data_IF_136482715983
#
_entry.id   IF_136482715983
#
_cell.length_a   1.000
_cell.length_b   1.000
_cell.length_c   1.000
_cell.angle_alpha   90.00
_cell.angle_beta   90.00
_cell.angle_gamma   90.00
#
_symmetry.space_group_name_H-M   'P 1'
#
loop_
_entity.id
_entity.type
_entity.pdbx_description
1 polymer ?
#
# COMPACT_ATOMS: atom_id res chain seq x y z
N UNK A 1 -14.75 -20.25 -15.07
CA UNK A 1 -14.26 -20.66 -15.72
C UNK A 1 -13.18 -20.10 -16.97
N UNK A 2 -11.81 -20.08 -16.87
CA UNK A 2 -10.75 -19.68 -17.62
C UNK A 2 -10.85 -19.74 -19.37
N UNK A 3 -11.09 -18.21 -19.52
CA UNK A 3 -11.20 -17.56 -20.98
C UNK A 3 -10.44 -17.99 -21.59
N UNK A 4 -9.90 -18.70 -22.61
CA UNK A 4 -8.54 -18.50 -23.65
C UNK A 4 -9.16 -18.04 -24.73
N UNK A 5 -8.51 -17.00 -25.20
CA UNK A 5 -8.67 -16.58 -27.06
C UNK A 5 -8.58 -17.73 -27.42
N UNK A 6 -9.44 -17.51 -28.79
CA UNK A 6 -9.57 -18.69 -29.79
C UNK A 6 -8.45 -18.66 -30.83
N UNK A 7 -7.70 -18.19 -31.11
CA UNK A 7 -6.75 -17.42 -31.89
C UNK A 7 -4.99 -18.96 -30.81
N UNK A 8 -5.71 -18.02 -29.69
CA UNK A 8 -4.22 -18.60 -28.71
C UNK A 8 -4.69 -20.53 -28.64
N UNK A 9 -5.81 -20.68 -28.59
CA UNK A 9 -6.41 -21.91 -28.11
C UNK A 9 -5.91 -23.02 -29.46
N UNK A 10 -6.27 -22.28 -30.92
CA UNK A 10 -5.61 -23.03 -31.85
C UNK A 10 -4.53 -23.19 -32.35
N UNK A 11 -3.58 -22.38 -31.76
CA UNK A 11 -2.29 -22.37 -31.48
C UNK A 11 -2.16 -23.55 -30.56
N UNK A 12 -2.36 -23.55 -29.46
CA UNK A 12 -2.29 -24.55 -28.89
C UNK A 12 -2.78 -26.15 -29.19
N UNK A 13 -3.43 -26.48 -29.92
CA UNK A 13 -3.82 -27.64 -31.00
C UNK A 13 -2.97 -28.01 -32.06
N UNK A 14 -1.75 -27.14 -32.32
CA UNK A 14 -0.92 -26.94 -32.78
C UNK A 14 -0.02 -28.22 -32.73
N UNK A 15 1.13 -28.78 -33.33
CA UNK A 15 2.51 -29.16 -33.30
C UNK A 15 3.16 -29.00 -32.62
N UNK A 16 3.96 -27.42 -33.28
CA UNK A 16 4.93 -26.47 -32.48
C UNK A 16 4.35 -25.54 -31.42
N UNK A 17 4.87 -25.34 -30.49
CA UNK A 17 4.17 -24.24 -29.45
C UNK A 17 5.48 -22.95 -29.27
N UNK A 18 5.16 -22.01 -29.76
CA UNK A 18 5.83 -20.95 -29.15
C UNK A 18 5.38 -19.94 -27.80
N UNK A 19 5.35 -20.64 -26.52
CA UNK A 19 4.59 -20.00 -26.02
C UNK A 19 6.43 -19.39 -24.76
N UNK A 20 5.74 -17.89 -24.03
CA UNK A 20 6.12 -17.48 -23.49
C UNK A 20 5.23 -17.02 -22.41
N UNK A 21 5.69 -16.99 -20.85
CA UNK A 21 5.40 -16.44 -20.05
C UNK A 21 5.32 -14.65 -19.96
N UNK A 22 4.57 -13.83 -19.76
CA UNK A 22 4.51 -12.23 -19.07
C UNK A 22 4.45 -12.31 -17.80
N UNK A 23 4.86 -11.10 -17.25
CA UNK A 23 4.37 -10.66 -16.01
C UNK A 23 4.63 -9.17 -16.08
N UNK A 24 3.32 -8.68 -15.77
CA UNK A 24 3.52 -7.33 -16.04
C UNK A 24 2.71 -6.50 -14.13
N UNK A 25 3.41 -5.69 -13.67
CA UNK A 25 3.69 -5.56 -12.59
C UNK A 25 3.42 -3.86 -12.49
N UNK A 26 2.53 -3.48 -11.47
CA UNK A 26 1.82 -2.34 -11.17
C UNK A 26 1.87 -1.83 -9.81
N UNK A 27 3.21 -0.99 -9.91
CA UNK A 27 3.06 -0.19 -8.11
C UNK A 27 2.05 0.69 -8.01
N UNK A 28 2.01 1.24 -6.26
CA UNK A 28 0.84 1.70 -6.02
C UNK A 28 0.82 3.36 -6.40
N UNK A 29 2.17 4.12 -6.70
CA UNK A 29 2.43 4.91 -7.93
C UNK A 29 2.16 4.59 -8.73
N UNK A 30 1.75 3.99 -9.25
CA UNK A 30 1.66 3.99 -11.14
C UNK A 30 2.16 3.73 -12.12
N UNK A 31 3.45 3.39 -11.68
CA UNK A 31 4.83 3.02 -12.78
C UNK A 31 4.34 1.74 -12.76
N UNK A 32 4.55 1.03 -14.11
CA UNK A 32 4.27 0.09 -14.72
C UNK A 32 5.95 -0.88 -15.12
N UNK A 33 5.41 -1.94 -15.03
CA UNK A 33 6.88 -2.98 -15.52
C UNK A 33 6.63 -4.35 -16.05
N UNK A 34 6.75 -4.76 -17.24
CA UNK A 34 6.91 -5.76 -17.89
C UNK A 34 7.96 -6.57 -17.78
N UNK A 35 8.01 -7.96 -17.85
CA UNK A 35 8.77 -9.23 -17.76
C UNK A 35 8.46 -10.56 -19.03
N UNK A 36 9.25 -10.53 -19.94
CA UNK A 36 8.95 -11.61 -20.34
C UNK A 36 10.47 -12.89 -20.48
N UNK A 37 9.42 -14.31 -20.39
CA UNK A 37 10.59 -15.32 -19.78
C UNK A 37 11.27 -15.51 -21.49
N UNK A 38 10.33 -14.63 -22.62
CA UNK A 38 11.56 -14.81 -23.98
C UNK A 38 12.66 -14.28 -23.60
N UNK A 39 13.71 -14.49 -24.77
CA UNK A 39 14.74 -14.10 -25.26
C UNK A 39 15.15 -12.89 -25.20
N UNK A 40 14.25 -11.85 -25.99
CA UNK A 40 13.95 -10.70 -26.37
C UNK A 40 12.46 -10.10 -25.78
N UNK A 41 12.60 -8.62 -25.67
CA UNK A 41 11.79 -8.01 -25.78
C UNK A 41 10.56 -7.83 -26.67
N UNK A 42 9.40 -7.86 -25.93
CA UNK A 42 8.02 -8.13 -26.57
C UNK A 42 7.02 -7.06 -26.08
N UNK A 43 6.58 -6.78 -27.37
CA UNK A 43 4.99 -5.32 -27.04
C UNK A 43 4.17 -6.20 -27.55
N UNK A 44 3.31 -6.06 -26.23
CA UNK A 44 1.80 -6.36 -25.98
C UNK A 44 1.10 -5.64 -25.66
N UNK A 45 -0.04 -4.73 -26.50
CA UNK A 45 -0.83 -4.00 -26.23
C UNK A 45 -0.42 -2.45 -25.88
N UNK A 46 0.52 -2.05 -26.35
CA UNK A 46 1.45 -1.26 -26.32
C UNK A 46 2.42 -1.10 -25.16
N UNK A 47 2.52 -2.15 -24.15
CA UNK A 47 2.91 -2.24 -22.75
C UNK A 47 4.11 -2.92 -23.15
N UNK A 48 5.25 -2.48 -23.33
CA UNK A 48 6.89 -3.50 -23.73
C UNK A 48 7.01 -4.35 -22.36
N UNK A 49 7.49 -5.63 -22.78
CA UNK A 49 8.13 -6.53 -21.81
C UNK A 49 9.40 -6.85 -21.70
N UNK A 50 10.18 -6.42 -21.22
CA UNK A 50 11.56 -7.01 -21.23
C UNK A 50 12.33 -7.60 -20.99
N UNK A 51 12.67 -8.75 -22.15
CA UNK A 51 13.36 -9.77 -21.76
C UNK A 51 14.43 -9.91 -20.36
N UNK A 52 14.27 -10.15 -19.17
CA UNK A 52 15.24 -10.24 -18.54
C UNK A 52 15.77 -11.12 -17.44
N UNK A 53 16.89 -11.43 -18.09
CA UNK A 53 17.45 -12.89 -17.84
C UNK A 53 17.68 -13.19 -16.55
N UNK A 54 17.65 -12.03 -15.29
CA UNK A 54 17.96 -12.02 -13.82
C UNK A 54 16.48 -12.59 -13.22
N UNK A 55 14.98 -12.65 -13.90
CA UNK A 55 13.69 -12.18 -13.64
C UNK A 55 13.11 -14.03 -13.09
N UNK A 56 13.22 -14.82 -12.47
CA UNK A 56 12.83 -16.30 -12.02
C UNK A 56 11.28 -16.22 -11.42
N UNK A 57 10.70 -16.88 -12.07
CA UNK A 57 9.30 -17.20 -11.69
C UNK A 57 9.42 -18.37 -11.00
N UNK A 58 9.27 -18.61 -9.64
CA UNK A 58 9.02 -20.20 -9.11
C UNK A 58 8.15 -21.24 -9.96
N UNK A 59 7.88 -22.14 -9.63
CA UNK A 59 6.77 -23.22 -10.77
C UNK A 59 5.35 -22.77 -9.61
N UNK A 60 4.32 -22.61 -10.52
CA UNK A 60 2.81 -22.06 -10.35
C UNK A 60 2.28 -23.66 -9.52
N UNK A 61 2.16 -23.36 -8.55
CA UNK A 61 1.25 -24.87 -7.94
C UNK A 61 0.01 -23.90 -7.54
N UNK A 62 -1.30 -24.45 -7.75
CA UNK A 62 -2.11 -23.95 -7.65
C UNK A 62 -3.16 -24.78 -6.86
N UNK A 63 -3.64 -24.90 -5.48
CA UNK A 63 -4.06 -25.89 -4.92
C UNK A 63 -5.83 -26.02 -4.80
N UNK A 64 -6.61 -26.63 -5.38
CA UNK A 64 -8.12 -26.70 -4.93
C UNK A 64 -8.28 -26.52 -3.51
N UNK A 65 -8.71 -25.14 -2.91
CA UNK A 65 -9.11 -25.08 -2.05
C UNK A 65 -8.76 -23.32 -1.81
N UNK A 66 -9.15 -22.79 -0.44
CA UNK A 66 -9.40 -21.20 -0.06
C UNK A 66 -7.52 -21.57 0.51
N UNK A 67 -6.31 -22.20 -0.01
CA UNK A 67 -5.20 -22.03 0.85
C UNK A 67 -4.71 -20.75 0.00
N UNK A 68 -3.64 -19.82 0.24
CA UNK A 68 -3.26 -18.71 -0.51
C UNK A 68 -2.52 -19.38 -1.18
N UNK A 69 -2.25 -19.24 -2.51
CA UNK A 69 -1.60 -19.81 -3.87
C UNK A 69 -0.27 -18.81 -3.50
N UNK A 70 1.09 -18.98 -3.19
CA UNK A 70 2.32 -18.26 -3.19
C UNK A 70 2.82 -18.70 -3.86
N UNK A 71 2.84 -17.66 -4.61
CA UNK A 71 4.39 -17.72 -5.74
C UNK A 71 5.63 -16.68 -5.32
N UNK A 72 7.08 -17.40 -5.58
CA UNK A 72 8.11 -16.31 -5.08
C UNK A 72 8.60 -16.13 -6.75
N UNK A 73 9.13 -14.51 -6.64
CA UNK A 73 9.46 -14.14 -7.64
C UNK A 73 11.09 -13.85 -7.10
N UNK A 74 11.97 -14.47 -7.66
CA UNK A 74 13.33 -13.93 -7.63
C UNK A 74 14.00 -13.47 -8.56
N UNK A 75 14.72 -12.22 -8.28
CA UNK A 75 15.08 -11.17 -9.61
C UNK A 75 16.71 -10.74 -8.94
N UNK A 76 17.73 -10.33 -9.23
CA UNK A 76 18.88 -9.89 -9.29
C UNK A 76 18.71 -8.14 -8.94
N UNK A 77 19.49 -8.17 -8.15
CA UNK A 77 19.85 -6.89 -7.56
C UNK A 77 20.83 -5.80 -8.66
N UNK A 78 20.36 -5.89 -9.94
CA UNK A 78 21.24 -5.18 -10.64
C UNK A 78 20.80 -3.77 -10.47
N UNK A 79 19.89 -2.98 -10.01
CA UNK A 79 19.85 -1.46 -9.68
C UNK A 79 18.96 -0.94 -10.46
N UNK A 80 18.41 -2.18 -11.47
CA UNK A 80 17.25 -1.54 -12.82
C UNK A 80 16.38 -1.24 -12.20
N UNK A 81 15.55 -2.30 -11.86
CA UNK A 81 13.95 -2.02 -11.73
C UNK A 81 13.65 -2.42 -10.21
N UNK A 82 14.07 -3.41 -9.40
CA UNK A 82 14.32 -3.30 -8.10
C UNK A 82 15.22 -2.61 -7.68
N UNK A 83 15.49 -0.89 -7.22
CA UNK A 83 16.21 -0.85 -6.26
C UNK A 83 16.28 -0.98 -4.90
N UNK A 84 17.58 -0.86 -4.51
CA UNK A 84 17.86 -1.16 -3.10
C UNK A 84 16.95 -0.49 -1.78
N UNK A 85 17.04 1.20 -2.64
CA UNK A 85 16.13 2.19 -1.88
C UNK A 85 14.23 2.08 -2.52
N UNK A 86 14.39 1.75 -3.23
CA UNK A 86 12.60 1.38 -3.82
C UNK A 86 11.95 0.19 -2.56
N UNK A 87 12.84 -0.71 -2.65
CA UNK A 87 12.58 -1.73 -1.41
C UNK A 87 12.43 -1.31 -0.50
N UNK A 88 13.48 -0.48 0.74
CA UNK A 88 13.41 -0.20 1.59
C UNK A 88 12.16 0.77 1.99
N UNK A 89 12.70 1.48 1.27
CA UNK A 89 11.29 2.74 1.13
C UNK A 89 9.87 2.44 1.05
N UNK A 90 9.68 0.53 0.70
CA UNK A 90 8.31 0.13 0.66
C UNK A 90 7.49 0.34 -0.59
N UNK A 91 8.48 0.95 -1.88
CA UNK A 91 7.49 0.87 -3.00
C UNK A 91 6.66 0.22 -3.65
N UNK A 92 7.10 -1.06 -3.45
CA UNK A 92 6.86 -2.14 -4.13
C UNK A 92 5.77 -2.94 -3.22
N UNK A 93 5.22 -2.50 -2.03
CA UNK A 93 4.11 -3.09 -1.50
C UNK A 93 3.24 -2.80 -1.11
N UNK A 94 2.48 -4.29 -1.61
CA UNK A 94 0.90 -4.04 -2.58
C UNK A 94 0.78 -3.62 -3.82
N UNK A 95 1.71 -3.53 -4.71
CA UNK A 95 1.78 -3.22 -6.18
C UNK A 95 1.47 -4.79 -6.67
N UNK A 96 0.27 -4.46 -7.63
CA UNK A 96 -0.78 -5.45 -8.42
C UNK A 96 0.32 -6.52 -9.40
N UNK A 97 0.55 -7.24 -9.59
CA UNK A 97 1.16 -8.24 -10.36
C UNK A 97 0.08 -9.00 -11.24
N UNK A 98 0.54 -9.14 -12.61
CA UNK A 98 -0.15 -10.26 -13.71
C UNK A 98 0.78 -11.04 -14.18
N UNK A 99 0.42 -12.59 -13.86
CA UNK A 99 0.94 -13.36 -14.72
C UNK A 99 0.02 -13.76 -15.80
N UNK A 100 0.76 -14.23 -17.07
CA UNK A 100 -0.05 -14.85 -18.10
C UNK A 100 0.56 -15.45 -19.18
N UNK A 101 0.17 -15.97 -20.02
CA UNK A 101 1.00 -16.50 -21.33
C UNK A 101 0.61 -15.60 -22.74
N UNK A 102 1.84 -15.95 -23.34
CA UNK A 102 1.37 -15.19 -24.74
C UNK A 102 1.90 -16.22 -26.09
N UNK A 103 1.37 -16.04 -26.86
CA UNK A 103 2.10 -16.50 -28.27
C UNK A 103 3.54 -15.54 -28.89
N UNK A 104 4.46 -15.82 -28.59
CA UNK A 104 5.67 -14.90 -28.87
C UNK A 104 6.06 -14.89 -30.59
N UNK A 105 5.54 -15.73 -31.30
CA UNK A 105 5.77 -15.49 -32.77
C UNK A 105 4.59 -14.66 -33.03
N UNK A 106 3.32 -14.91 -32.59
CA UNK A 106 2.27 -13.84 -32.99
C UNK A 106 1.84 -12.98 -31.69
N UNK A 107 2.00 -11.74 -30.87
CA UNK A 107 1.42 -11.82 -29.65
C UNK A 107 -0.21 -11.22 -30.42
N UNK A 108 -0.66 -10.87 -31.28
CA UNK A 108 -2.14 -10.84 -31.79
C UNK A 108 -2.97 -12.04 -31.18
N UNK A 109 -2.50 -13.16 -31.16
CA UNK A 109 -3.16 -14.15 -30.79
C UNK A 109 -3.78 -14.32 -29.19
N UNK A 110 -3.58 -12.92 -28.76
CA UNK A 110 -3.96 -12.65 -27.35
C UNK A 110 -3.31 -13.23 -26.30
N UNK A 111 -3.45 -12.92 -25.14
CA UNK A 111 -3.02 -13.36 -23.90
C UNK A 111 -3.85 -14.60 -22.95
N UNK A 112 -3.34 -15.68 -22.34
CA UNK A 112 -4.21 -16.29 -21.45
C UNK A 112 -3.63 -16.07 -19.71
N UNK A 113 -4.42 -15.41 -18.65
CA UNK A 113 -4.55 -15.17 -17.90
C UNK A 113 -4.00 -16.75 -16.91
N UNK A 114 -3.05 -16.40 -15.92
CA UNK A 114 -2.42 -17.62 -15.60
C UNK A 114 -3.15 -17.42 -13.94
N UNK A 115 -2.37 -15.81 -12.96
CA UNK A 115 -2.08 -15.92 -12.00
C UNK A 115 -2.65 -13.76 -11.60
N UNK A 116 -3.02 -13.54 -10.92
CA UNK A 116 -3.05 -12.19 -10.27
C UNK A 116 -3.40 -12.18 -8.88
N UNK A 117 -2.81 -10.97 -8.30
CA UNK A 117 -3.03 -10.63 -7.14
C UNK A 117 -2.11 -9.63 -6.96
N UNK A 118 -1.31 -9.71 -5.38
CA UNK A 118 -0.80 -8.61 -4.94
C UNK A 118 1.21 -9.14 -4.57
N UNK A 119 1.99 -8.28 -4.32
CA UNK A 119 2.97 -8.33 -3.86
C UNK A 119 2.54 -8.85 -1.80
N UNK A 120 3.23 -9.12 -1.86
CA UNK A 120 3.33 -9.93 0.01
C UNK A 120 4.82 -9.07 0.73
N UNK A 121 5.63 -9.89 1.04
CA UNK A 121 6.66 -9.89 1.35
C UNK A 121 7.84 -9.23 0.69
N UNK A 122 8.61 -8.53 0.48
CA UNK A 122 9.71 -8.47 -0.82
C UNK A 122 10.85 -8.54 0.92
N UNK A 123 11.74 -9.43 -0.03
CA UNK A 123 13.10 -9.45 1.07
C UNK A 123 14.25 -9.15 0.46
N UNK A 124 15.39 -8.33 0.82
CA UNK A 124 16.17 -8.24 0.19
C UNK A 124 17.56 -9.22 0.54
N UNK A 125 17.91 -9.89 -0.29
CA UNK A 125 19.17 -10.44 -0.09
C UNK A 125 20.56 -9.98 -0.66
N UNK A 126 21.61 -10.05 -0.54
CA UNK A 126 23.41 -9.98 -0.77
C UNK A 126 23.11 -9.61 -2.61
N UNK A 127 22.20 -10.18 -3.18
CA UNK A 127 22.33 -9.77 -4.92
C UNK A 127 21.61 -10.57 -5.66
N UNK A 128 19.78 -10.25 -4.63
CA UNK A 128 19.05 -10.83 -5.17
C UNK A 128 17.66 -9.76 -4.26
N UNK A 129 16.76 -9.74 -4.80
CA UNK A 129 15.14 -9.65 -4.49
C UNK A 129 14.35 -10.65 -4.67
N UNK A 130 14.04 -11.04 -3.29
CA UNK A 130 12.79 -11.80 -3.70
C UNK A 130 11.52 -11.62 -3.13
N UNK A 131 10.59 -11.58 -3.74
CA UNK A 131 9.07 -11.03 -3.69
C UNK A 131 8.55 -12.75 -3.75
N UNK A 132 7.47 -12.31 -2.37
CA UNK A 132 6.52 -13.25 -2.24
C UNK A 132 5.13 -12.30 -3.35
N UNK A 133 4.63 -13.28 -4.65
CA UNK A 133 3.06 -12.96 -4.95
C UNK A 133 2.01 -13.68 -4.39
N UNK A 134 1.01 -12.95 -4.04
CA UNK A 134 0.05 -13.51 -2.78
C UNK A 134 -1.26 -13.66 -3.97
N UNK A 135 -2.01 -14.68 -4.17
CA UNK A 135 -3.29 -14.59 -5.59
C UNK A 135 -4.42 -13.75 -4.35
N UNK A 136 -5.10 -14.03 -4.84
CA UNK A 136 -6.55 -13.24 -4.64
C UNK A 136 -7.46 -14.13 -3.68
N UNK A 137 -6.66 -15.14 -3.37
CA UNK A 137 -7.46 -15.94 -2.35
C UNK A 137 -7.07 -15.05 -0.80
N UNK A 138 -5.63 -14.35 -0.49
CA UNK A 138 -6.06 -13.93 0.62
C UNK A 138 -6.77 -13.02 1.02
N UNK A 139 -7.64 -12.34 0.18
CA UNK A 139 -8.68 -11.55 0.69
C UNK A 139 -9.91 -12.17 1.22
N UNK A 140 -10.22 -13.59 0.83
CA UNK A 140 -11.16 -14.09 1.20
C UNK A 140 -10.78 -15.06 3.09
N UNK A 141 -9.41 -14.89 3.33
CA UNK A 141 -8.54 -15.03 4.54
C UNK A 141 -8.70 -13.94 5.90
N UNK A 142 -9.31 -12.77 5.34
CA UNK A 142 -9.51 -11.74 5.89
C UNK A 142 -10.58 -12.34 6.93
N UNK A 143 -10.43 -11.55 8.37
CA UNK A 143 -11.82 -11.69 9.17
C UNK A 143 -12.74 -10.70 8.73
N UNK A 144 -13.76 -11.36 8.47
CA UNK A 144 -15.01 -10.14 8.31
C UNK A 144 -15.44 -9.59 9.52
N UNK A 145 -16.19 -8.50 9.70
CA UNK A 145 -16.93 -7.83 10.96
C UNK A 145 -16.16 -6.98 11.54
N UNK A 146 -16.51 -5.81 12.00
CA UNK A 146 -16.33 -4.75 13.09
C UNK A 146 -15.89 -5.11 14.65
N UNK A 147 -14.29 -5.29 15.21
CA UNK A 147 -14.64 -5.62 17.01
C UNK A 147 -15.11 -4.19 17.18
N UNK A 148 -15.89 -4.64 18.51
CA UNK A 148 -16.50 -3.45 19.21
C UNK A 148 -15.02 -3.04 20.47
N UNK A 149 -14.97 -1.98 19.67
CA UNK A 149 -13.40 -0.74 20.42
C UNK A 149 -14.37 0.16 21.01
N UNK A 150 -13.71 1.06 22.02
CA UNK A 150 -13.71 2.20 22.43
C UNK A 150 -13.15 3.23 21.78
N UNK A 151 -12.16 3.05 21.09
CA UNK A 151 -12.50 4.13 19.60
C UNK A 151 -13.12 3.81 18.41
N UNK A 152 -12.64 4.92 18.06
CA UNK A 152 -13.50 5.03 16.49
C UNK A 152 -12.57 4.22 15.42
N UNK A 153 -13.41 3.00 14.63
CA UNK A 153 -13.02 2.29 13.93
C UNK A 153 -13.28 2.91 12.69
N UNK A 154 -13.46 4.19 12.04
CA UNK A 154 -13.27 4.84 10.64
C UNK A 154 -12.52 5.32 10.47
N UNK A 155 -11.73 5.61 8.87
CA UNK A 155 -10.56 6.32 8.67
C UNK A 155 -10.84 7.58 8.58
N UNK A 156 -9.90 8.17 9.19
CA UNK A 156 -10.45 9.73 9.41
C UNK A 156 -10.42 10.65 8.15
N UNK A 157 -11.50 11.67 8.03
CA UNK A 157 -11.44 12.38 6.76
C UNK A 157 -11.68 11.73 5.60
N UNK A 158 -12.33 10.70 5.68
CA UNK A 158 -12.76 9.53 4.43
C UNK A 158 -13.82 9.99 3.66
N UNK A 159 -14.53 10.83 3.29
CA UNK A 159 -15.62 11.32 2.68
C UNK A 159 -14.53 11.94 1.20
N UNK A 160 -15.09 12.03 -0.09
CA UNK A 160 -16.22 11.02 -0.46
C UNK A 160 -15.80 9.54 -0.55
N UNK A 161 -14.45 8.78 -0.41
CA UNK A 161 -13.91 7.75 -0.69
C UNK A 161 -14.33 6.43 -0.42
N UNK A 162 -14.89 6.54 0.68
CA UNK A 162 -15.03 5.16 1.60
C UNK A 162 -16.25 5.14 1.66
N UNK A 163 -16.97 3.84 1.06
CA UNK A 163 -18.13 3.26 0.75
C UNK A 163 -18.71 2.46 2.22
N UNK A 164 -19.28 2.50 3.11
CA UNK A 164 -19.62 1.68 3.75
C UNK A 164 -20.31 2.41 5.57
N UNK A 165 -20.63 1.32 6.52
CA UNK A 165 -20.80 1.98 7.55
C UNK A 165 -19.82 2.62 8.44
N UNK A 166 -18.88 2.33 8.20
CA UNK A 166 -17.68 3.26 9.20
C UNK A 166 -16.65 4.31 8.65
N UNK A 167 -17.82 5.71 7.95
CA UNK A 167 -17.17 6.54 8.37
C UNK A 167 -17.08 7.53 8.83
N UNK A 168 -16.11 8.37 9.11
CA UNK A 168 -16.01 9.55 9.65
C UNK A 168 -16.37 10.57 9.16
N UNK A 169 -17.20 10.72 7.90
CA UNK A 169 -17.46 11.30 6.94
C UNK A 169 -17.08 13.27 6.76
N UNK A 170 -16.22 13.28 7.10
CA UNK A 170 -15.22 14.58 7.30
C UNK A 170 -14.37 14.51 5.84
N UNK A 171 -14.44 15.52 5.09
CA UNK A 171 -13.17 15.53 3.93
C UNK A 171 -12.31 15.99 4.21
N UNK A 172 -11.43 14.94 3.12
CA UNK A 172 -9.77 15.16 3.42
C UNK A 172 -9.69 16.99 3.53
N UNK A 173 -10.06 17.16 1.79
CA UNK A 173 -9.29 18.41 1.58
C UNK A 173 -9.12 19.78 3.07
N UNK A 174 -10.67 19.30 3.48
CA UNK A 174 -10.57 20.65 4.82
C UNK A 174 -9.31 20.26 5.73
N UNK A 175 -8.53 18.88 6.20
CA UNK A 175 -8.17 19.16 7.38
C UNK A 175 -6.48 19.13 6.30
N UNK A 176 -6.31 19.27 5.18
CA UNK A 176 -4.79 19.29 4.56
C UNK A 176 -4.64 20.52 4.57
N UNK A 177 -3.29 20.62 4.83
CA UNK A 177 -2.26 21.81 4.87
C UNK A 177 -1.28 21.25 3.70
N UNK A 178 -0.76 21.95 2.88
CA UNK A 178 0.82 21.68 2.40
C UNK A 178 1.66 22.33 3.60
N UNK A 179 2.80 21.99 2.96
CA UNK A 179 4.11 23.09 4.00
C UNK A 179 5.79 22.09 3.33
N UNK A 180 6.47 23.03 3.78
CA UNK A 180 8.36 23.31 2.54
C UNK A 180 9.03 23.32 4.14
N UNK A 181 9.69 22.11 3.94
CA UNK A 181 10.67 22.01 4.75
C UNK A 181 12.07 22.96 5.61
N UNK A 182 11.65 23.64 6.13
CA UNK A 182 12.79 24.79 6.49
C UNK A 182 14.24 24.73 7.23
N UNK A 183 13.88 23.32 8.21
CA UNK A 183 15.32 22.93 8.66
C UNK A 183 15.33 21.58 8.73
N UNK A 184 16.43 20.62 9.08
CA UNK A 184 16.11 19.62 9.15
C UNK A 184 17.13 19.27 10.18
N UNK A 185 16.84 18.10 11.38
CA UNK A 185 17.45 17.75 12.56
C UNK A 185 17.97 16.55 11.73
N UNK A 186 16.96 15.64 11.39
CA UNK A 186 17.26 14.19 11.10
C UNK A 186 16.33 13.64 10.08
N UNK A 187 16.40 12.22 9.53
CA UNK A 187 15.16 12.27 8.83
C UNK A 187 13.84 11.55 9.58
N UNK A 188 13.61 11.99 10.41
CA UNK A 188 12.83 12.00 11.57
C UNK A 188 12.02 13.41 12.00
N UNK A 189 13.20 13.76 12.43
CA UNK A 189 12.72 15.32 12.90
C UNK A 189 13.47 16.33 12.30
N UNK A 190 12.48 17.39 11.73
CA UNK A 190 12.86 18.32 10.75
C UNK A 190 11.53 19.82 11.31
N UNK A 191 11.70 20.85 10.98
CA UNK A 191 10.75 21.54 10.97
C UNK A 191 10.08 21.93 9.57
N UNK A 192 9.10 22.26 9.59
CA UNK A 192 8.41 23.03 8.46
C UNK A 192 7.72 24.43 9.11
N UNK A 193 7.48 25.01 7.02
CA UNK A 193 6.56 26.38 7.10
C UNK A 193 5.48 25.88 7.28
N UNK A 194 4.56 26.97 7.14
CA UNK A 194 3.34 26.99 7.33
C UNK A 194 1.98 25.94 7.54
N UNK A 195 2.74 25.53 9.02
CA UNK A 195 1.68 24.57 9.57
C UNK A 195 1.26 25.62 10.70
N UNK A 196 -0.01 26.12 10.65
CA UNK A 196 -0.46 26.52 11.41
C UNK A 196 -1.31 25.72 12.29
N UNK A 197 -1.11 25.70 13.59
CA UNK A 197 -2.22 24.76 14.53
C UNK A 197 -1.81 25.20 15.88
N UNK A 198 -2.34 24.77 16.80
CA UNK A 198 -2.23 24.42 18.20
C UNK A 198 -1.19 22.99 18.35
N UNK A 199 -0.32 23.10 19.26
CA UNK A 199 0.51 21.85 19.38
C UNK A 199 -0.58 20.96 19.63
N UNK A 200 0.04 19.46 18.99
CA UNK A 200 -0.74 18.34 19.07
C UNK A 200 -1.75 18.17 17.37
N UNK A 201 -1.81 19.46 16.88
CA UNK A 201 -2.58 19.49 15.93
C UNK A 201 -2.81 18.43 14.80
N UNK A 202 -1.31 18.05 14.53
CA UNK A 202 -1.37 16.96 13.41
C UNK A 202 -0.46 15.99 13.93
N UNK A 203 -0.55 16.14 15.15
CA UNK A 203 0.12 14.26 15.68
C UNK A 203 -1.04 13.69 15.53
N UNK A 204 -0.66 12.05 15.24
CA UNK A 204 -0.93 10.94 14.56
C UNK A 204 -2.07 11.37 13.24
N UNK A 205 -1.64 12.49 12.55
CA UNK A 205 -1.92 12.72 11.16
C UNK A 205 -0.47 11.86 10.31
N UNK A 206 -1.27 11.87 9.37
CA UNK A 206 -0.12 11.50 7.82
C UNK A 206 0.26 12.48 7.21
N UNK A 207 1.71 12.64 6.96
CA UNK A 207 2.34 13.50 6.02
C UNK A 207 2.26 12.57 4.63
N UNK A 208 2.27 13.42 3.71
CA UNK A 208 2.85 12.94 2.23
C UNK A 208 3.83 13.90 1.47
N UNK A 209 4.63 12.96 1.22
CA UNK A 209 5.42 13.79 0.33
C UNK A 209 5.23 14.28 -1.03
N UNK A 210 5.53 15.24 -1.51
CA UNK A 210 5.08 15.84 -2.71
C UNK A 210 6.11 16.29 -3.96
N UNK A 211 7.25 16.38 -3.25
CA UNK A 211 8.54 16.53 -4.02
C UNK A 211 10.12 16.06 -2.98
N UNK A 212 10.95 16.18 -3.37
CA UNK A 212 12.41 15.91 -3.06
C UNK A 212 12.10 13.91 -3.23
N UNK A 213 13.43 14.12 -2.13
CA UNK A 213 13.72 11.92 -2.67
C UNK A 213 12.48 11.16 -2.27
N UNK A 214 11.64 11.53 -1.21
CA UNK A 214 10.64 10.72 -0.71
C UNK A 214 8.93 11.29 -1.46
N UNK A 215 9.41 11.58 -2.34
CA UNK A 215 8.11 11.71 -3.22
C UNK A 215 6.70 10.86 -3.08
N UNK A 216 5.67 10.55 -2.94
CA UNK A 216 4.54 9.70 -2.72
C UNK A 216 4.75 8.58 -1.46
N UNK A 217 6.29 8.99 -1.10
CA UNK A 217 5.96 8.19 0.69
C UNK A 217 4.82 9.11 1.32
N UNK A 218 4.59 8.49 1.95
CA UNK A 218 3.87 8.53 3.41
C UNK A 218 4.48 8.09 4.81
N UNK A 219 4.26 9.18 5.86
CA UNK A 219 4.78 8.46 7.30
C UNK A 219 3.75 9.65 8.26
N UNK A 220 3.24 8.62 9.29
CA UNK A 220 2.64 8.88 10.24
C UNK A 220 3.70 10.20 11.24
N UNK A 221 2.65 10.89 11.54
CA UNK A 221 3.34 12.09 12.58
C UNK A 221 3.49 11.65 14.23
N UNK A 222 4.49 11.43 14.34
CA UNK A 222 4.23 11.13 16.36
C UNK A 222 4.31 12.42 16.64
N UNK A 223 4.67 13.31 16.74
CA UNK A 223 4.60 14.42 17.81
C UNK A 223 4.55 15.99 16.43
N UNK A 224 3.85 17.02 16.81
CA UNK A 224 3.93 18.22 16.56
C UNK A 224 3.85 19.37 17.30
N UNK A 225 4.51 20.39 17.38
CA UNK A 225 4.34 21.22 17.91
C UNK A 225 4.30 22.66 17.59
N UNK A 226 3.72 23.49 18.06
CA UNK A 226 3.72 25.13 17.32
C UNK A 226 5.24 25.84 16.91
N UNK A 227 4.79 26.10 15.90
CA UNK A 227 6.15 26.54 15.06
C UNK A 227 6.79 25.45 14.27
N UNK A 228 5.26 24.35 13.84
CA UNK A 228 5.81 23.52 12.61
C UNK A 228 7.13 22.47 12.49
N UNK A 229 7.63 22.06 14.46
CA UNK A 229 8.10 20.98 13.95
C UNK A 229 7.65 19.73 14.11
N UNK A 230 8.20 18.97 13.84
CA UNK A 230 7.74 17.88 13.39
C UNK A 230 8.51 16.77 13.63
N UNK A 231 8.19 15.76 14.18
CA UNK A 231 8.35 13.89 14.64
C UNK A 231 7.87 13.09 14.04
N UNK A 232 8.47 12.35 12.77
CA UNK A 232 7.67 10.96 12.27
C UNK A 232 7.86 10.03 12.92
N UNK A 233 6.77 9.06 13.25
CA UNK A 233 7.07 8.03 14.01
C UNK A 233 7.89 7.13 13.48
N UNK A 234 8.54 7.10 12.53
CA UNK A 234 9.90 6.37 11.63
C UNK A 234 10.11 6.77 10.81
N UNK A 235 11.90 7.16 10.93
CA UNK A 235 12.87 7.96 9.86
C UNK A 235 12.33 7.58 8.82
N UNK A 236 12.73 8.97 7.63
CA UNK A 236 12.49 7.94 6.17
C UNK A 236 13.90 7.79 6.18
N UNK A 237 13.40 6.44 5.18
CA UNK A 237 14.62 5.86 4.12
C UNK A 237 15.67 6.62 3.92
N UNK A 238 14.96 7.60 3.08
CA UNK A 238 15.83 8.52 1.69
C UNK A 238 15.92 9.76 2.63
N UNK A 239 16.78 10.61 2.12
CA UNK A 239 17.68 11.82 2.81
C UNK A 239 16.07 12.62 2.69
N UNK A 240 15.84 13.30 3.77
CA UNK A 240 15.37 14.22 3.45
C UNK A 240 15.63 16.09 3.65
N UNK A 241 15.50 16.80 2.92
CA UNK A 241 16.15 18.09 2.82
C UNK A 241 15.69 19.25 2.43
N UNK A 242 16.08 20.32 2.91
CA UNK A 242 15.55 21.61 3.23
C UNK A 242 14.77 22.18 1.67
N UNK A 243 13.93 22.73 1.89
CA UNK A 243 13.43 22.84 0.51
C UNK A 243 12.10 21.43 -0.01
N UNK A 244 11.97 19.98 0.57
CA UNK A 244 11.25 19.34 0.41
C UNK A 244 9.70 19.86 0.76
N UNK A 245 8.73 19.58 -0.24
CA UNK A 245 7.36 19.88 -0.05
C UNK A 245 6.83 18.27 0.45
N UNK A 246 5.65 18.88 1.21
CA UNK A 246 4.42 17.46 1.33
C UNK A 246 3.64 18.05 1.76
N UNK A 247 2.60 17.62 1.88
CA UNK A 247 1.11 18.08 2.09
C UNK A 247 0.53 16.24 3.71
N UNK A 248 0.47 17.43 4.48
CA UNK A 248 -0.14 16.63 5.45
C UNK A 248 -1.56 16.93 6.11
N UNK A 249 -1.89 15.52 6.90
CA UNK A 249 -3.58 15.91 7.32
C UNK A 249 -3.53 15.88 9.07
N UNK A 250 -4.76 16.63 9.45
CA UNK A 250 -4.78 16.64 10.68
C UNK A 250 -4.99 15.44 11.32
N UNK A 251 -3.90 15.30 12.24
CA UNK A 251 -4.11 14.08 13.24
C UNK A 251 -5.91 13.64 14.00
N UNK A 252 -5.59 12.61 14.19
CA UNK A 252 -7.02 12.25 14.59
C UNK A 252 -6.36 10.90 15.64
N UNK A 253 -6.46 10.84 17.13
CA UNK A 253 -6.12 9.68 17.81
C UNK A 253 -7.30 8.79 18.05
N UNK A 254 -8.31 9.09 17.49
CA UNK A 254 -9.81 8.50 17.64
C UNK A 254 -10.46 8.08 18.68
N UNK A 255 -10.52 9.62 19.75
CA UNK A 255 -11.01 9.33 21.06
C UNK A 255 -12.31 9.79 20.46
N UNK A 256 -13.39 9.85 21.20
CA UNK A 256 -14.95 10.54 21.42
C UNK A 256 -14.60 12.05 21.68
N UNK A 257 -14.36 12.09 22.92
CA UNK A 257 -14.05 13.50 23.59
C UNK A 257 -12.90 14.41 23.57
N UNK A 258 -11.83 13.85 22.83
CA UNK A 258 -10.83 15.08 22.89
C UNK A 258 -10.74 15.24 21.19
N UNK A 259 -10.67 14.49 20.22
CA UNK A 259 -10.50 14.91 18.59
C UNK A 259 -11.51 14.60 18.03
N UNK A 260 -12.52 13.83 17.91
CA UNK A 260 -13.99 14.22 17.31
C UNK A 260 -14.99 14.87 17.89
N UNK A 261 -15.04 15.08 19.08
CA UNK A 261 -16.07 16.11 19.75
C UNK A 261 -15.55 17.57 19.92
N UNK A 262 -14.34 17.58 20.24
CA UNK A 262 -13.52 18.86 20.82
C UNK A 262 -13.03 19.52 19.37
N UNK A 263 -11.93 18.58 18.30
CA UNK A 263 -10.96 19.06 18.03
C UNK A 263 -12.19 19.12 15.85
N UNK A 264 -12.81 18.44 16.00
CA UNK A 264 -13.44 18.16 14.71
C UNK A 264 -15.23 18.36 15.10
N UNK A 265 -15.75 18.70 15.90
CA UNK A 265 -16.92 18.86 15.92
C UNK A 265 -17.90 17.73 15.53
N UNK A 266 -17.41 16.25 15.34
CA UNK A 266 -17.58 15.52 14.21
C UNK A 266 -18.18 14.06 15.38
N UNK A 267 -18.72 14.42 16.64
CA UNK A 267 -19.39 12.96 17.55
C UNK A 267 -20.01 12.39 16.69
N UNK A 268 -21.33 12.93 15.89
CA UNK A 268 -22.40 11.84 15.81
C UNK A 268 -21.76 11.04 14.67
N UNK A 269 -20.85 10.94 14.13
CA UNK A 269 -20.15 10.14 13.06
C UNK A 269 -18.95 9.08 13.67
N UNK A 270 -18.91 9.49 14.73
CA UNK A 270 -18.47 8.24 15.59
C UNK A 270 -18.52 6.77 15.91
N UNK A 271 -17.55 6.47 15.11
CA UNK A 271 -17.67 5.05 15.05
C UNK A 271 -17.03 3.95 16.61
N UNK A 272 -17.01 4.21 17.59
CA UNK A 272 -16.49 3.56 18.53
C UNK A 272 -17.90 2.91 19.75
N UNK A 273 -17.83 2.46 20.23
CA UNK A 273 -18.32 2.30 21.87
C UNK A 273 -17.56 2.93 23.05
N UNK A 274 -17.33 3.89 23.11
CA UNK A 274 -16.55 4.76 24.23
C UNK A 274 -17.37 4.48 25.82
N UNK A 275 -18.51 4.32 25.81
CA UNK A 275 -19.34 3.53 27.52
C UNK A 275 -19.08 2.49 27.43
N UNK A 276 -18.58 1.04 26.45
CA UNK A 276 -18.77 -0.60 26.79
C UNK A 276 -17.70 -0.58 27.94
N UNK A 277 -18.85 -1.03 28.71
CA UNK A 277 -17.71 -1.55 30.23
C UNK A 277 -16.81 -2.88 30.09
N UNK A 278 -15.29 -2.03 30.54
CA UNK A 278 -14.55 -3.22 30.84
C UNK A 278 -14.59 -4.61 31.68
N UNK A 279 -14.10 -5.64 31.56
CA UNK A 279 -13.57 -6.81 32.42
C UNK A 279 -13.77 -6.46 33.77
N UNK A 280 -13.33 -5.22 34.09
CA UNK A 280 -13.05 -4.74 35.62
C UNK A 280 -14.17 -4.54 35.88
N UNK A 281 -15.20 -3.59 35.52
CA UNK A 281 -16.23 -2.94 35.25
C UNK A 281 -17.31 -3.81 35.40
N UNK A 282 -16.87 -5.10 35.11
CA UNK A 282 -18.43 -5.93 34.97
C UNK A 282 -18.31 -6.96 36.19
N UNK A 283 -16.61 -7.19 36.98
CA UNK A 283 -16.57 -7.13 38.20
C UNK A 283 -16.49 -6.87 39.33
N UNK A 284 -17.28 -5.68 39.46
CA UNK A 284 -17.22 -4.46 40.47
C UNK A 284 -18.58 -4.73 40.86
N UNK A 285 -18.51 -5.21 42.26
CA UNK A 285 -20.08 -5.76 42.90
C UNK A 285 -20.27 -3.73 43.28
N UNK A 286 -21.76 -3.67 43.14
CA UNK A 286 -22.28 -2.29 43.35
C UNK A 286 -22.33 -1.85 44.29
N UNK A 287 -22.37 -3.03 45.91
CA UNK A 287 -22.24 -2.29 47.30
C UNK A 287 -21.05 -1.90 47.53
N UNK A 288 -19.79 -1.70 47.00
CA UNK A 288 -18.32 -1.82 46.97
C UNK A 288 -18.24 -0.05 46.80
N UNK A 289 -19.18 0.62 46.14
CA UNK A 289 -19.53 1.96 46.11
C UNK A 289 -19.61 2.97 46.71
N UNK A 290 -18.74 3.52 48.35
CA UNK A 290 -19.22 4.12 49.27
C UNK A 290 -17.97 5.25 49.17
#
# INVERSE_FOLDING_TARGET
MKTIPVDLATHYAGTAHTVAFGLRIERTDGEIFGFTSHDRSVTISAQVYDADPGVAVSQLVTSAGFAVDNLELTTLDDGSVFTRDDVLSKRWDNAAFYLFKFNWADVTDGIEPCMSGTFGMVTLKKQSVVVELRGLQQYFQQPVGNPSTKTCRAHFADFPTQNGNNRCGLTAATFTTTGTITSVVSNQDFTASALAGATDYYTEGVLTWTAGNNIGLRQKIKTHTTGGVLSLSLPMVLTVQVGDTFSIIAGCRKRMNEDCSTKFSNQLNFQGEPHRPTTDDLTKNPQTSV
#
